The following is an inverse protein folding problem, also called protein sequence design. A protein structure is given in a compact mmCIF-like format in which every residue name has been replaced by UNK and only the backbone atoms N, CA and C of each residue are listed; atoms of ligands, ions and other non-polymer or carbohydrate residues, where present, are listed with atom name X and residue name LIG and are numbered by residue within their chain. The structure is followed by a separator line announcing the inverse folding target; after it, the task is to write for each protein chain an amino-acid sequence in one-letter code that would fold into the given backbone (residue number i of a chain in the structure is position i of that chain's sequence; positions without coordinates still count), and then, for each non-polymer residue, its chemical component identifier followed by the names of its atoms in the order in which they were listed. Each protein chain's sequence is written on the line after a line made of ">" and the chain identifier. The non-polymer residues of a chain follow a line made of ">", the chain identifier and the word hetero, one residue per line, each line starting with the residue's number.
data_IF_779953253705
#
_entry.id   IF_779953253705
#
_cell.length_a   1.000
_cell.length_b   1.000
_cell.length_c   1.000
_cell.angle_alpha   90.00
_cell.angle_beta   90.00
_cell.angle_gamma   90.00
#
_symmetry.space_group_name_H-M   'P 1'
#
loop_
_entity.id
_entity.type
_entity.pdbx_description
1 polymer ?
#
# COMPACT_ATOMS: atom_id res chain seq x y z
N UNK A 1 -32.77 8.97 -24.76
CA UNK A 1 -32.15 7.95 -24.46
C UNK A 1 -31.29 7.56 -22.96
N UNK A 2 -31.57 6.23 -22.85
CA UNK A 2 -31.43 5.87 -21.44
C UNK A 2 -29.77 6.11 -21.76
N UNK A 3 -28.56 6.29 -20.58
CA UNK A 3 -27.29 6.27 -21.24
C UNK A 3 -27.07 5.22 -19.86
N UNK A 4 -26.91 4.11 -20.08
CA UNK A 4 -26.36 3.00 -19.61
C UNK A 4 -25.36 2.92 -18.24
N UNK A 5 -25.60 3.29 -17.03
CA UNK A 5 -25.11 3.58 -15.96
C UNK A 5 -24.62 1.87 -15.68
N UNK A 6 -22.83 2.41 -15.26
CA UNK A 6 -22.18 1.39 -14.66
C UNK A 6 -21.87 1.83 -12.95
N UNK A 7 -21.91 0.59 -12.43
CA UNK A 7 -21.53 0.50 -10.97
C UNK A 7 -21.00 -0.38 -10.29
N UNK A 8 -19.70 -0.24 -9.41
CA UNK A 8 -19.09 -1.23 -9.03
C UNK A 8 -19.56 -1.41 -7.39
N UNK A 9 -19.77 -2.66 -7.19
CA UNK A 9 -20.17 -2.87 -6.29
C UNK A 9 -19.03 -3.82 -5.47
N UNK A 10 -18.07 -3.91 -4.63
CA UNK A 10 -17.63 -4.13 -3.09
C UNK A 10 -18.74 -5.50 -2.57
N UNK A 11 -18.51 -6.81 -2.55
CA UNK A 11 -19.35 -7.29 -1.97
C UNK A 11 -18.69 -8.67 -1.22
N UNK A 12 -18.61 -8.70 -0.15
CA UNK A 12 -17.82 -9.55 1.16
C UNK A 12 -19.29 -10.18 1.09
N UNK A 13 -19.06 -11.97 1.23
CA UNK A 13 -19.03 -12.78 1.53
C UNK A 13 -19.08 -13.78 3.17
N UNK A 14 -19.41 -13.65 3.84
CA UNK A 14 -19.30 -14.54 4.73
C UNK A 14 -19.92 -15.46 4.52
N UNK A 15 -19.64 -16.89 3.89
CA UNK A 15 -20.31 -18.12 4.47
C UNK A 15 -20.06 -19.46 5.08
N UNK A 16 -20.92 -19.92 6.14
CA UNK A 16 -20.20 -20.49 7.11
C UNK A 16 -21.26 -21.71 6.47
N UNK A 17 -21.03 -23.35 6.26
CA UNK A 17 -21.01 -24.00 6.44
C UNK A 17 -21.90 -25.58 7.46
N UNK A 18 -22.72 -26.34 7.45
CA UNK A 18 -22.94 -26.75 8.57
C UNK A 18 -21.75 -28.46 8.41
N UNK A 19 -21.12 -28.43 7.51
CA UNK A 19 -20.09 -29.33 6.67
C UNK A 19 -19.63 -29.32 5.42
N UNK A 20 -18.36 -29.79 5.55
CA UNK A 20 -17.94 -29.79 4.37
C UNK A 20 -18.81 -30.47 3.24
N UNK A 21 -19.04 -31.69 3.59
CA UNK A 21 -19.52 -32.49 2.75
C UNK A 21 -20.88 -31.77 2.09
N UNK A 22 -21.52 -31.02 2.38
CA UNK A 22 -23.09 -30.75 2.05
C UNK A 22 -22.24 -29.67 0.70
N UNK A 23 -20.89 -28.73 1.07
CA UNK A 23 -21.35 -28.27 -0.69
C UNK A 23 -20.48 -28.73 -1.79
N UNK A 24 -19.32 -29.78 -1.17
CA UNK A 24 -18.77 -30.78 -1.91
C UNK A 24 -20.31 -31.72 -2.47
N UNK A 25 -21.07 -32.12 -1.97
CA UNK A 25 -21.94 -32.92 -2.30
C UNK A 25 -22.96 -32.07 -3.26
N UNK A 26 -22.97 -30.88 -3.14
CA UNK A 26 -23.60 -30.02 -3.71
C UNK A 26 -22.85 -29.65 -5.55
N UNK A 27 -21.36 -29.88 -5.28
CA UNK A 27 -20.74 -29.33 -6.32
C UNK A 27 -20.69 -30.54 -7.47
N UNK A 28 -20.64 -31.95 -7.05
CA UNK A 28 -20.62 -32.97 -7.52
C UNK A 28 -22.23 -33.19 -8.36
N UNK A 29 -23.01 -32.98 -7.90
CA UNK A 29 -24.32 -32.89 -8.32
C UNK A 29 -24.29 -32.29 -9.87
N UNK A 30 -23.96 -30.71 -9.69
CA UNK A 30 -23.98 -29.81 -10.34
C UNK A 30 -23.02 -30.04 -11.42
N UNK A 31 -21.93 -30.70 -11.80
CA UNK A 31 -21.07 -31.11 -12.33
C UNK A 31 -21.34 -32.00 -13.24
N UNK A 32 -22.40 -33.16 -12.80
CA UNK A 32 -23.30 -34.34 -13.51
C UNK A 32 -24.08 -33.17 -14.29
N UNK A 33 -24.89 -32.60 -14.14
CA UNK A 33 -25.55 -31.47 -15.28
C UNK A 33 -25.03 -30.48 -15.61
N UNK A 34 -24.00 -30.17 -15.68
CA UNK A 34 -23.01 -29.18 -16.69
C UNK A 34 -21.99 -30.10 -17.64
N UNK A 35 -21.20 -31.48 -17.25
CA UNK A 35 -20.57 -32.01 -18.33
C UNK A 35 -21.70 -32.56 -19.27
N UNK A 36 -22.80 -33.09 -19.81
CA UNK A 36 -23.94 -33.12 -20.05
C UNK A 36 -23.54 -34.92 -20.36
N UNK A 37 -23.02 -35.06 -21.94
CA UNK A 37 -22.47 -36.71 -22.12
C UNK A 37 -20.55 -36.82 -22.11
N UNK A 38 -20.01 -35.67 -21.81
CA UNK A 38 -18.55 -35.65 -22.30
C UNK A 38 -18.01 -35.87 -20.98
N UNK A 39 -17.49 -37.75 -20.77
CA UNK A 39 -17.01 -38.32 -19.88
C UNK A 39 -15.74 -38.02 -19.43
N UNK A 40 -15.31 -36.81 -20.13
CA UNK A 40 -13.64 -36.32 -19.43
C UNK A 40 -13.80 -35.18 -18.72
N UNK A 41 -14.66 -34.41 -19.07
CA UNK A 41 -15.43 -33.35 -18.33
C UNK A 41 -16.06 -33.49 -17.13
N UNK A 42 -16.57 -34.38 -17.10
CA UNK A 42 -17.21 -34.86 -15.81
C UNK A 42 -16.31 -35.13 -14.79
N UNK A 43 -15.10 -36.24 -15.41
CA UNK A 43 -14.25 -36.81 -14.24
C UNK A 43 -13.32 -35.64 -13.80
N UNK A 44 -12.81 -34.95 -14.81
CA UNK A 44 -12.16 -33.34 -14.40
C UNK A 44 -12.92 -32.05 -13.49
N UNK A 45 -14.16 -32.36 -13.64
CA UNK A 45 -15.34 -31.57 -13.03
C UNK A 45 -15.08 -32.04 -11.37
N UNK A 46 -15.97 -33.42 -11.10
CA UNK A 46 -15.74 -33.77 -10.16
C UNK A 46 -14.64 -34.33 -9.22
N UNK A 47 -13.44 -34.07 -9.71
CA UNK A 47 -11.83 -33.74 -9.35
C UNK A 47 -11.62 -32.70 -8.50
N UNK A 48 -11.98 -31.72 -8.99
CA UNK A 48 -11.99 -30.17 -8.41
C UNK A 48 -13.12 -30.17 -7.52
N UNK A 49 -13.90 -30.68 -7.91
CA UNK A 49 -15.38 -30.68 -6.55
C UNK A 49 -15.29 -31.28 -5.35
N UNK A 50 -13.92 -32.24 -5.41
CA UNK A 50 -13.51 -33.46 -4.36
C UNK A 50 -12.13 -32.20 -3.86
N UNK A 51 -11.60 -31.62 -3.69
CA UNK A 51 -10.40 -30.98 -3.97
C UNK A 51 -10.59 -30.17 -2.21
N UNK A 52 -11.19 -29.45 -2.04
CA UNK A 52 -11.71 -28.29 -1.10
C UNK A 52 -12.95 -27.95 -1.16
N UNK A 53 -13.86 -27.88 0.72
CA UNK A 53 -14.61 -27.11 -0.05
C UNK A 53 -14.65 -25.94 -0.27
N UNK A 54 -13.94 -25.09 -0.37
CA UNK A 54 -13.57 -23.60 -1.00
C UNK A 54 -13.55 -24.18 -2.90
N UNK A 55 -12.78 -25.50 -3.35
CA UNK A 55 -12.94 -25.02 -4.79
C UNK A 55 -14.17 -26.00 -5.05
N UNK A 56 -14.97 -26.38 -4.73
CA UNK A 56 -16.20 -26.74 -4.76
C UNK A 56 -17.54 -25.35 -4.42
N UNK A 57 -17.03 -24.10 -3.60
CA UNK A 57 -17.93 -23.33 -3.91
C UNK A 57 -17.29 -22.27 -4.64
N UNK A 58 -15.86 -22.61 -5.07
CA UNK A 58 -15.76 -21.59 -6.95
C UNK A 58 -16.25 -22.19 -7.93
N UNK A 59 -16.62 -23.90 -7.62
CA UNK A 59 -17.26 -24.51 -9.05
C UNK A 59 -18.42 -23.90 -9.01
N UNK A 60 -19.15 -23.52 -7.66
CA UNK A 60 -20.80 -23.85 -7.91
C UNK A 60 -21.48 -22.13 -8.11
N UNK A 61 -20.94 -21.12 -7.04
CA UNK A 61 -20.79 -19.88 -7.42
C UNK A 61 -20.49 -19.04 -8.37
N UNK A 62 -21.55 -18.81 -9.51
CA UNK A 62 -20.34 -17.66 -10.17
C UNK A 62 -21.60 -16.40 -9.88
N UNK A 63 -19.90 -15.49 -9.93
CA UNK A 63 -20.47 -13.91 -9.51
C UNK A 63 -21.76 -13.60 -10.39
N UNK A 64 -21.89 -13.76 -11.70
CA UNK A 64 -22.48 -13.01 -12.24
C UNK A 64 -24.05 -13.22 -12.12
N UNK A 65 -24.52 -14.57 -12.15
CA UNK A 65 -25.29 -15.34 -11.30
C UNK A 65 -26.52 -14.55 -10.08
N UNK A 66 -25.12 -13.82 -9.13
CA UNK A 66 -26.07 -13.11 -7.67
C UNK A 66 -26.51 -11.52 -8.14
N UNK A 67 -26.18 -11.45 -9.68
CA UNK A 67 -26.99 -9.89 -9.81
C UNK A 67 -27.62 -10.16 -10.90
N UNK A 68 -27.96 -11.05 -11.65
CA UNK A 68 -28.63 -11.73 -12.66
C UNK A 68 -30.62 -11.74 -12.46
N UNK A 69 -30.78 -11.66 -11.36
CA UNK A 69 -32.03 -11.32 -10.93
C UNK A 69 -32.72 -10.00 -10.92
N UNK A 70 -31.67 -8.82 -10.58
CA UNK A 70 -32.04 -7.57 -10.54
C UNK A 70 -32.17 -6.93 -11.90
N UNK A 71 -33.42 -6.23 -12.51
CA UNK A 71 -33.89 -6.04 -13.57
C UNK A 71 -33.42 -5.00 -14.05
N UNK A 72 -32.77 -5.19 -15.53
CA UNK A 72 -31.93 -4.14 -16.19
C UNK A 72 -30.94 -3.89 -15.47
N UNK A 73 -30.11 -4.97 -14.63
CA UNK A 73 -28.50 -4.80 -14.48
C UNK A 73 -27.96 -5.98 -14.97
N UNK A 74 -26.64 -6.13 -15.71
CA UNK A 74 -26.22 -6.69 -16.38
C UNK A 74 -24.47 -7.02 -15.55
N UNK A 75 -24.39 -7.91 -15.30
CA UNK A 75 -22.67 -8.09 -14.63
C UNK A 75 -21.70 -7.80 -15.56
N UNK A 76 -20.90 -7.13 -15.96
CA UNK A 76 -19.64 -6.97 -16.76
C UNK A 76 -18.78 -7.85 -16.38
N UNK A 77 -18.29 -8.13 -15.29
CA UNK A 77 -17.46 -9.11 -14.73
C UNK A 77 -17.43 -9.25 -13.30
N UNK A 78 -16.88 -10.43 -12.77
CA UNK A 78 -16.59 -10.44 -11.05
C UNK A 78 -15.00 -11.09 -11.18
N UNK A 79 -14.67 -10.51 -9.91
CA UNK A 79 -13.52 -11.32 -9.17
C UNK A 79 -13.95 -11.36 -7.60
N UNK A 80 -13.11 -13.11 -7.59
CA UNK A 80 -14.04 -13.65 -6.52
C UNK A 80 -12.59 -14.67 -5.97
N UNK A 81 -12.44 -14.58 -4.61
CA UNK A 81 -11.25 -15.16 -4.25
C UNK A 81 -11.76 -15.83 -2.62
N UNK A 82 -10.90 -16.98 -2.30
CA UNK A 82 -11.41 -17.40 -0.90
C UNK A 82 -10.45 -17.33 -0.13
N UNK A 83 -10.41 -16.79 1.12
CA UNK A 83 -9.19 -16.92 2.28
C UNK A 83 -9.64 -18.38 3.07
N UNK A 84 -8.81 -19.11 2.73
CA UNK A 84 -8.93 -20.36 2.92
C UNK A 84 -7.83 -20.92 4.04
N UNK A 85 -7.24 -20.62 5.23
CA UNK A 85 -6.01 -21.17 5.70
C UNK A 85 -6.34 -22.69 5.87
N UNK A 86 -5.15 -23.22 5.41
CA UNK A 86 -4.38 -24.31 5.98
C UNK A 86 -4.07 -24.50 7.01
N UNK A 87 -4.49 -24.62 8.12
CA UNK A 87 -4.14 -25.28 9.44
C UNK A 87 -3.67 -26.35 9.35
N UNK A 88 -2.74 -26.63 8.87
CA UNK A 88 -1.70 -28.05 9.29
C UNK A 88 -1.49 -28.16 10.24
N UNK A 89 -2.30 -29.51 11.01
CA UNK A 89 -2.56 -30.41 11.79
C UNK A 89 -1.02 -30.24 12.74
N UNK A 90 -0.85 -29.49 13.68
CA UNK A 90 0.42 -29.69 14.25
C UNK A 90 0.30 -30.76 15.09
N UNK A 91 0.37 -31.95 15.04
CA UNK A 91 0.59 -32.81 15.98
C UNK A 91 1.81 -33.08 16.47
N UNK A 92 2.02 -32.55 17.17
CA UNK A 92 3.74 -32.81 18.03
C UNK A 92 3.85 -33.79 18.33
N UNK A 93 5.26 -34.66 18.07
CA UNK A 93 5.81 -35.64 18.37
C UNK A 93 6.30 -35.55 19.40
N UNK A 94 6.40 -36.44 20.38
CA UNK A 94 6.96 -36.52 21.79
C UNK A 94 8.23 -36.58 22.19
N UNK A 95 8.66 -35.85 22.59
CA UNK A 95 9.89 -35.34 23.30
C UNK A 95 11.01 -36.86 22.98
N UNK A 96 11.77 -37.34 22.02
CA UNK A 96 13.28 -37.64 22.34
C UNK A 96 14.10 -37.61 21.35
N UNK A 97 15.13 -36.81 21.93
CA UNK A 97 16.22 -36.42 21.59
C UNK A 97 16.81 -36.95 19.85
N UNK A 98 17.06 -35.36 19.57
CA UNK A 98 18.21 -35.54 18.21
C UNK A 98 18.57 -34.18 18.21
N UNK A 99 19.43 -33.88 18.78
CA UNK A 99 20.99 -33.26 18.06
C UNK A 99 20.89 -32.31 17.08
N UNK A 100 22.11 -31.46 17.03
CA UNK A 100 22.03 -30.06 16.49
C UNK A 100 22.20 -30.10 15.09
N UNK A 101 20.76 -29.77 14.36
CA UNK A 101 21.41 -29.21 13.06
C UNK A 101 19.71 -28.10 12.90
N UNK A 102 20.05 -27.14 13.17
CA UNK A 102 19.35 -25.92 12.74
C UNK A 102 18.87 -25.65 11.39
N UNK A 103 17.88 -26.13 10.92
CA UNK A 103 17.36 -26.84 9.41
C UNK A 103 16.79 -24.63 9.41
N UNK A 104 17.55 -24.06 8.70
CA UNK A 104 17.20 -22.56 8.51
C UNK A 104 16.09 -22.73 7.49
N UNK A 105 15.40 -22.45 8.19
CA UNK A 105 13.89 -22.08 7.42
C UNK A 105 14.47 -21.02 6.12
N UNK A 106 14.16 -21.92 5.16
CA UNK A 106 14.45 -20.99 3.69
C UNK A 106 12.87 -20.06 3.68
N UNK A 107 12.71 -19.08 4.14
CA UNK A 107 12.07 -17.71 4.15
C UNK A 107 11.55 -17.98 2.40
N UNK A 108 10.95 -18.63 1.64
CA UNK A 108 10.98 -18.45 0.54
C UNK A 108 10.94 -16.61 0.22
N UNK A 109 11.96 -16.24 -0.78
CA UNK A 109 12.13 -15.12 -1.33
C UNK A 109 10.92 -14.49 -2.11
N UNK A 110 10.18 -13.38 -1.31
CA UNK A 110 8.51 -12.99 -1.66
C UNK A 110 8.89 -12.16 -3.56
N UNK A 111 7.92 -12.81 -4.18
CA UNK A 111 7.96 -12.72 -5.41
C UNK A 111 7.81 -11.37 -5.78
N UNK A 112 8.07 -10.65 -6.86
CA UNK A 112 7.03 -9.44 -6.91
C UNK A 112 6.06 -9.02 -7.20
N UNK A 113 5.06 -10.11 -7.82
CA UNK A 113 3.89 -9.98 -7.45
C UNK A 113 3.37 -10.11 -6.02
N UNK A 114 3.50 -10.85 -5.23
CA UNK A 114 3.52 -10.39 -3.75
C UNK A 114 4.03 -9.07 -3.29
N UNK A 115 5.00 -8.32 -3.30
CA UNK A 115 5.17 -7.34 -3.34
C UNK A 115 4.21 -6.44 -3.89
N UNK A 116 3.78 -6.56 -4.77
CA UNK A 116 2.84 -5.30 -5.72
C UNK A 116 1.94 -5.56 -4.71
N UNK A 117 1.12 -6.95 -4.53
CA UNK A 117 -0.10 -6.98 -4.07
C UNK A 117 -0.40 -6.58 -2.01
N UNK A 118 1.05 -6.71 -1.96
CA UNK A 118 1.53 -5.73 -0.17
C UNK A 118 1.47 -4.45 -0.70
N UNK A 119 1.79 -4.01 -1.46
CA UNK A 119 2.02 -2.23 -1.47
C UNK A 119 0.44 -2.29 -2.01
N UNK A 120 -0.50 -2.94 -2.91
CA UNK A 120 -1.66 -2.14 -3.16
C UNK A 120 -2.81 -2.58 -2.01
N UNK A 121 -2.84 -3.51 -1.05
CA UNK A 121 -3.61 -3.78 0.13
C UNK A 121 -3.11 -2.43 1.29
N UNK A 122 -1.56 -2.06 1.26
CA UNK A 122 -1.38 -0.84 2.26
C UNK A 122 -1.54 0.05 1.94
N UNK A 123 -2.37 0.34 0.93
CA UNK A 123 -2.95 1.72 0.58
C UNK A 123 -4.03 1.88 1.93
N UNK A 124 -4.84 0.72 2.77
CA UNK A 124 -5.94 1.14 3.25
C UNK A 124 -5.24 1.70 4.69
N UNK A 125 -3.61 1.78 4.67
CA UNK A 125 -2.99 2.39 5.79
C UNK A 125 -3.35 3.52 5.99
N UNK A 126 -3.13 4.25 4.96
CA UNK A 126 -3.24 5.93 4.55
C UNK A 126 -4.73 6.49 4.41
N UNK A 127 -6.11 6.19 4.95
CA UNK A 127 -7.27 6.66 4.60
C UNK A 127 -7.39 8.19 4.65
N UNK A 128 -6.58 8.91 5.36
CA UNK A 128 -6.72 10.14 4.91
C UNK A 128 -6.48 10.93 3.87
N UNK A 129 -5.85 9.97 3.52
CA UNK A 129 -5.12 10.68 1.65
C UNK A 129 -6.01 10.38 0.36
N UNK A 130 -6.87 11.29 0.48
CA UNK A 130 -7.99 10.63 -1.11
C UNK A 130 -7.36 10.86 -2.20
N UNK A 131 -7.91 9.42 -2.93
CA UNK A 131 -7.29 9.14 -4.07
C UNK A 131 -7.49 10.02 -4.98
N UNK A 132 -8.45 10.93 -5.05
CA UNK A 132 -8.55 12.26 -6.01
C UNK A 132 -7.27 13.31 -6.19
N UNK A 133 -6.45 13.76 -4.99
CA UNK A 133 -5.69 14.09 -4.99
C UNK A 133 -4.01 12.89 -5.57
N UNK A 134 -4.50 11.83 -5.93
CA UNK A 134 -3.80 10.92 -6.33
C UNK A 134 -3.87 10.71 -8.10
N UNK A 135 -4.59 11.19 -8.44
CA UNK A 135 -5.30 10.99 -9.98
C UNK A 135 -6.54 10.29 -10.18
N UNK A 136 -7.05 9.83 -9.07
CA UNK A 136 -8.48 9.27 -9.48
C UNK A 136 -9.29 10.20 -9.94
N UNK A 137 -9.84 10.13 -11.19
CA UNK A 137 -10.61 11.08 -11.79
C UNK A 137 -12.25 10.55 -11.78
N UNK A 138 -12.94 11.25 -10.47
CA UNK A 138 -14.20 10.79 -10.07
C UNK A 138 -15.39 10.98 -11.31
N UNK A 139 -14.83 12.30 -12.47
CA UNK A 139 -15.80 12.48 -13.35
C UNK A 139 -15.55 12.11 -14.55
N UNK A 140 -14.71 11.16 -14.57
CA UNK A 140 -14.30 10.61 -15.58
C UNK A 140 -15.37 9.68 -16.16
N UNK A 141 -16.06 9.87 -17.74
CA UNK A 141 -16.79 9.08 -18.45
C UNK A 141 -16.70 7.56 -19.30
N UNK A 142 -15.70 7.35 -18.87
CA UNK A 142 -15.01 6.02 -19.50
C UNK A 142 -15.16 5.03 -18.49
N UNK A 143 -15.53 4.31 -18.08
CA UNK A 143 -15.28 3.33 -17.10
C UNK A 143 -14.15 2.69 -16.48
N UNK A 144 -13.48 2.12 -17.99
CA UNK A 144 -11.80 1.61 -18.09
C UNK A 144 -11.31 2.48 -17.52
N UNK A 145 -10.79 3.95 -17.68
CA UNK A 145 -10.12 4.77 -17.75
C UNK A 145 -10.21 5.24 -15.75
N UNK A 146 -11.43 5.02 -15.64
CA UNK A 146 -11.78 5.27 -14.22
C UNK A 146 -11.42 4.22 -13.16
N UNK A 147 -11.56 2.88 -13.95
CA UNK A 147 -11.02 1.82 -13.16
C UNK A 147 -9.83 1.66 -13.62
N UNK A 148 -8.85 2.08 -14.49
CA UNK A 148 -7.32 2.15 -14.35
C UNK A 148 -6.69 2.97 -13.47
N UNK A 149 -7.44 4.63 -13.34
CA UNK A 149 -7.30 5.24 -13.07
C UNK A 149 -7.69 5.70 -10.74
N UNK A 150 -8.89 4.69 -11.12
CA UNK A 150 -8.60 4.25 -9.30
C UNK A 150 -7.17 3.27 -9.16
N UNK A 151 -7.39 2.41 -9.59
CA UNK A 151 -6.29 1.24 -9.38
C UNK A 151 -4.43 2.19 -9.28
N UNK A 152 -5.03 2.71 -10.17
CA UNK A 152 -3.23 3.57 -10.11
C UNK A 152 -2.86 4.67 -8.65
N UNK A 153 -3.93 4.95 -8.41
CA UNK A 153 -4.40 6.00 -7.61
C UNK A 153 -4.04 4.76 -5.98
N UNK A 154 -4.51 4.19 -6.11
CA UNK A 154 -4.48 2.98 -4.91
C UNK A 154 -2.93 2.52 -4.90
N UNK A 155 -2.38 2.08 -5.70
CA UNK A 155 -1.02 1.67 -6.15
C UNK A 155 -0.30 2.61 -5.20
N UNK A 156 -0.24 4.06 -5.68
CA UNK A 156 0.05 5.11 -5.55
C UNK A 156 0.02 5.37 -4.07
N UNK A 157 -1.06 5.22 -3.46
CA UNK A 157 -0.99 5.91 -1.90
C UNK A 157 -0.60 4.25 -1.24
N UNK A 158 -0.40 3.01 -1.59
CA UNK A 158 0.09 1.96 -0.83
C UNK A 158 1.42 2.26 -1.03
N UNK A 159 2.25 2.93 -2.42
CA UNK A 159 4.01 3.24 -2.79
C UNK A 159 3.79 4.41 -1.47
N UNK A 160 3.55 4.97 -0.96
CA UNK A 160 3.40 6.49 -0.39
C UNK A 160 3.56 5.63 1.19
N UNK A 161 2.53 4.90 1.44
CA UNK A 161 2.84 4.16 2.43
C UNK A 161 4.18 3.22 3.06
N UNK A 162 4.57 2.58 1.88
CA UNK A 162 5.77 1.91 2.28
C UNK A 162 6.67 2.77 2.39
N UNK A 163 6.73 3.77 1.57
CA UNK A 163 7.91 5.12 1.46
C UNK A 163 8.19 5.74 2.74
N UNK A 164 6.54 5.67 3.62
CA UNK A 164 6.35 6.26 4.76
C UNK A 164 7.07 5.28 5.66
N UNK A 165 7.05 4.47 5.98
CA UNK A 165 7.62 2.89 6.50
C UNK A 165 8.89 3.32 6.43
N UNK A 166 9.39 2.86 4.94
CA UNK A 166 11.20 3.09 4.90
C UNK A 166 11.99 4.45 5.32
N UNK A 167 10.80 5.61 5.37
CA UNK A 167 11.42 6.88 5.52
C UNK A 167 11.95 6.73 7.57
N UNK A 168 10.71 6.55 8.13
CA UNK A 168 10.66 6.23 9.51
C UNK A 168 12.06 5.42 9.99
N UNK A 169 11.73 4.17 9.46
CA UNK A 169 12.50 3.60 9.64
C UNK A 169 14.55 4.19 9.82
N UNK A 170 14.71 4.55 8.56
CA UNK A 170 16.17 4.99 8.13
C UNK A 170 16.09 5.94 9.13
N UNK A 171 15.52 7.14 9.34
CA UNK A 171 15.83 8.52 10.18
C UNK A 171 15.82 7.80 11.98
N UNK A 172 15.28 7.21 12.34
CA UNK A 172 15.62 6.25 13.65
C UNK A 172 17.24 6.00 13.46
N UNK A 173 17.36 4.90 12.19
CA UNK A 173 19.27 4.89 12.12
C UNK A 173 19.92 5.84 12.14
N UNK A 174 19.48 7.13 11.09
CA UNK A 174 19.73 8.59 11.27
C UNK A 174 20.33 9.15 12.82
N UNK A 175 19.47 8.92 13.22
CA UNK A 175 19.61 10.02 14.72
C UNK A 175 20.48 8.69 15.79
N UNK A 176 20.71 7.75 15.82
CA UNK A 176 21.56 6.50 16.51
C UNK A 176 22.70 6.88 16.05
N UNK A 177 22.79 6.94 14.53
CA UNK A 177 24.12 7.19 13.90
C UNK A 177 24.65 8.46 14.57
N UNK A 178 23.75 9.45 14.11
CA UNK A 178 24.45 11.18 14.84
C UNK A 178 24.54 10.90 16.61
N UNK A 179 23.69 10.55 17.19
CA UNK A 179 24.27 10.05 19.05
C UNK A 179 25.45 9.39 18.96
N UNK A 180 26.06 8.71 17.89
CA UNK A 180 26.94 7.60 18.32
C UNK A 180 27.86 8.83 17.54
N UNK A 181 28.05 9.14 16.42
CA UNK A 181 29.07 10.18 15.90
C UNK A 181 28.44 11.24 15.14
N UNK A 182 28.45 12.02 15.90
CA UNK A 182 28.20 13.49 15.70
C UNK A 182 28.49 14.13 14.26
N UNK A 183 30.19 13.83 14.05
CA UNK A 183 30.10 14.46 12.37
C UNK A 183 29.91 13.40 11.27
N UNK A 184 29.24 12.69 11.32
CA UNK A 184 28.92 11.79 10.35
C UNK A 184 27.41 11.68 9.81
N UNK A 185 27.31 12.80 9.19
CA UNK A 185 26.26 12.95 8.27
C UNK A 185 26.13 12.74 7.47
N UNK A 186 27.40 12.51 6.81
CA UNK A 186 27.45 11.81 4.90
C UNK A 186 27.24 10.39 5.67
N UNK A 187 27.35 9.81 6.53
CA UNK A 187 27.07 8.35 6.79
C UNK A 187 25.30 8.01 6.88
N UNK A 188 23.91 9.23 7.39
CA UNK A 188 23.34 9.06 7.23
C UNK A 188 22.74 8.84 5.99
N UNK A 189 21.40 8.27 6.00
CA UNK A 189 20.19 7.03 5.24
C UNK A 189 19.57 9.03 3.97
N UNK A 190 18.55 8.67 5.19
CA UNK A 190 18.09 10.47 4.73
C UNK A 190 18.20 11.92 4.76
N UNK A 191 18.89 11.82 6.09
CA UNK A 191 19.23 13.21 5.97
C UNK A 191 20.91 13.82 5.46
N UNK A 192 21.19 12.92 4.61
CA UNK A 192 22.72 12.93 3.50
C UNK A 192 22.04 13.55 2.29
N UNK A 193 20.34 13.37 2.08
CA UNK A 193 19.23 14.02 1.23
C UNK A 193 18.89 14.55 1.46
N UNK A 194 19.27 15.29 2.16
CA UNK A 194 18.47 16.98 2.58
C UNK A 194 19.26 18.15 1.81
N UNK A 195 18.65 19.27 2.08
CA UNK A 195 19.61 20.52 1.30
C UNK A 195 21.16 20.46 1.31
N UNK A 196 22.37 19.94 0.58
CA UNK A 196 23.63 20.13 0.90
C UNK A 196 24.51 21.19 1.64
N UNK A 197 23.75 22.03 1.58
CA UNK A 197 24.16 23.37 1.95
C UNK A 197 23.99 23.62 3.39
N UNK A 198 23.29 23.01 4.04
CA UNK A 198 22.96 23.01 5.77
C UNK A 198 23.29 21.25 6.56
N UNK A 199 24.27 20.71 5.76
CA UNK A 199 25.07 19.64 6.38
C UNK A 199 25.74 20.04 7.59
N UNK A 200 26.25 21.08 7.60
CA UNK A 200 26.95 21.24 9.11
C UNK A 200 26.22 21.63 10.05
N UNK A 201 24.44 21.45 10.20
CA UNK A 201 23.52 21.96 10.95
C UNK A 201 22.78 20.53 11.47
N UNK A 202 22.71 19.62 10.50
CA UNK A 202 22.35 17.92 11.05
C UNK A 202 23.03 17.20 11.84
N UNK A 203 22.80 18.14 13.53
CA UNK A 203 22.89 16.97 14.62
C UNK A 203 21.88 16.22 14.99
N UNK A 204 22.29 15.36 15.94
CA UNK A 204 21.20 14.25 16.71
C UNK A 204 20.28 14.88 16.87
N UNK A 205 19.95 16.41 17.63
CA UNK A 205 18.62 16.89 17.80
C UNK A 205 17.91 17.47 16.33
N UNK A 206 18.86 17.95 15.41
CA UNK A 206 18.15 18.16 14.71
C UNK A 206 17.24 16.97 13.74
N UNK A 207 18.10 15.74 14.10
CA UNK A 207 17.80 14.69 13.31
C UNK A 207 16.33 14.34 14.12
N UNK A 208 16.38 14.35 15.39
CA UNK A 208 15.00 13.58 16.29
C UNK A 208 14.21 14.73 16.09
N UNK A 209 13.99 16.25 15.67
CA UNK A 209 13.02 17.22 15.90
C UNK A 209 12.43 16.67 14.04
N UNK A 210 13.51 16.49 13.20
CA UNK A 210 12.84 16.03 11.66
C UNK A 210 12.30 14.39 12.28
N UNK A 211 12.57 13.66 12.33
CA UNK A 211 12.02 12.65 12.78
C UNK A 211 10.90 12.94 13.20
N UNK A 212 10.51 13.62 14.33
CA UNK A 212 9.05 14.05 15.04
C UNK A 212 8.36 14.86 13.48
N UNK A 213 8.74 15.10 13.21
CA UNK A 213 8.21 15.92 11.90
C UNK A 213 7.54 15.14 10.55
N UNK A 214 8.72 14.50 10.46
CA UNK A 214 8.05 13.01 9.84
C UNK A 214 6.97 12.38 10.23
N UNK A 215 7.08 12.03 11.39
CA UNK A 215 5.76 11.30 12.30
C UNK A 215 4.33 11.76 11.92
N UNK A 216 4.25 13.18 12.31
CA UNK A 216 3.60 14.48 11.96
C UNK A 216 2.73 14.26 10.55
N UNK A 217 3.85 14.22 9.15
CA UNK A 217 3.27 14.06 8.14
C UNK A 217 2.73 12.61 7.69
N UNK A 218 2.82 11.19 8.71
CA UNK A 218 2.44 10.36 8.73
C UNK A 218 0.95 9.84 9.01
N UNK A 219 0.85 11.08 10.86
CA UNK A 219 -0.44 11.12 11.01
C UNK A 219 -1.44 11.99 10.46
N UNK A 220 -0.98 13.23 9.36
CA UNK A 220 -1.33 14.14 8.67
C UNK A 220 -2.40 12.87 7.69
N UNK A 221 -1.44 11.95 6.94
CA UNK A 221 -1.99 11.06 5.47
C UNK A 221 -3.00 9.78 6.35
N UNK A 222 -2.90 9.49 7.61
CA UNK A 222 -4.16 8.84 8.39
C UNK A 222 -5.05 9.37 8.44
N UNK A 223 -4.89 10.58 9.18
CA UNK A 223 -6.29 11.55 10.37
C UNK A 223 -7.24 12.18 9.33
N UNK A 224 -6.39 12.47 7.74
CA UNK A 224 -7.30 13.68 7.02
C UNK A 224 -6.18 14.44 6.57
N UNK A 225 -5.56 14.29 5.52
CA UNK A 225 -4.56 15.02 4.57
C UNK A 225 -4.73 16.39 4.65
N UNK A 226 -3.75 17.29 5.05
CA UNK A 226 -3.33 18.73 5.11
C UNK A 226 -2.09 19.08 4.48
N UNK A 227 -1.87 20.07 4.04
CA UNK A 227 -0.69 20.48 3.24
C UNK A 227 0.32 20.52 4.46
N UNK A 228 1.30 20.67 4.24
CA UNK A 228 2.61 20.86 5.20
C UNK A 228 2.36 22.01 5.78
N UNK A 229 2.56 21.90 7.21
CA UNK A 229 2.48 23.26 7.81
C UNK A 229 3.83 23.87 8.31
N UNK A 230 4.82 23.06 7.82
CA UNK A 230 6.25 23.82 7.79
C UNK A 230 7.26 23.31 6.76
N UNK A 231 8.61 23.96 6.83
CA UNK A 231 9.25 23.89 5.81
C UNK A 231 9.81 22.27 5.97
N UNK A 232 9.77 21.51 7.47
CA UNK A 232 10.27 20.58 7.48
C UNK A 232 9.88 19.37 7.03
N UNK A 233 8.40 19.85 7.06
CA UNK A 233 7.48 18.61 7.00
C UNK A 233 7.45 18.56 5.22
N UNK A 234 7.67 19.82 4.45
CA UNK A 234 8.20 19.14 2.96
C UNK A 234 8.81 19.06 2.68
N UNK A 235 9.71 19.01 3.62
CA UNK A 235 11.04 18.31 3.12
C UNK A 235 11.27 16.69 3.22
N UNK A 236 10.01 16.47 4.36
CA UNK A 236 10.16 14.74 4.73
C UNK A 236 8.89 14.49 3.80
N UNK A 237 7.83 15.37 3.30
CA UNK A 237 7.16 14.87 2.09
C UNK A 237 7.79 14.68 0.60
N UNK A 238 8.64 15.52 0.57
CA UNK A 238 9.78 15.60 -0.60
C UNK A 238 10.60 13.97 -0.15
N UNK A 239 11.23 13.43 0.44
CA UNK A 239 11.95 12.33 1.10
C UNK A 239 11.08 10.71 0.78
N UNK A 240 9.63 11.02 1.00
CA UNK A 240 8.94 10.33 0.76
C UNK A 240 8.41 10.17 -0.58
N UNK A 241 8.41 11.22 -1.44
CA UNK A 241 7.99 10.85 -2.92
C UNK A 241 9.06 10.24 -3.62
N UNK A 242 10.85 10.87 -3.30
CA UNK A 242 12.02 10.12 -3.50
C UNK A 242 11.78 8.83 -3.49
N UNK A 243 11.61 8.48 -2.48
CA UNK A 243 11.49 7.32 -2.28
C UNK A 243 10.38 6.26 -2.86
N UNK A 244 9.55 6.56 -3.04
CA UNK A 244 8.37 6.23 -4.16
C UNK A 244 9.27 6.42 -5.67
N UNK A 245 9.38 6.95 -5.79
CA UNK A 245 10.62 6.86 -7.56
C UNK A 245 11.69 6.16 -7.43
N UNK A 246 12.29 5.73 -6.09
CA UNK A 246 13.26 4.68 -5.59
C UNK A 246 12.70 3.33 -6.14
N UNK A 247 11.14 3.24 -5.29
CA UNK A 247 10.78 2.02 -5.43
C UNK A 247 9.96 1.72 -6.82
N UNK A 248 9.70 2.73 -7.49
CA UNK A 248 9.23 2.28 -8.64
C UNK A 248 9.81 1.89 -9.84
N UNK A 249 11.42 2.41 -9.99
CA UNK A 249 12.41 1.86 -10.54
C UNK A 249 12.79 0.40 -9.79
N UNK A 250 12.45 0.20 -8.55
CA UNK A 250 12.75 -1.39 -8.05
C UNK A 250 11.62 -2.39 -8.92
N UNK A 251 10.62 -1.85 -8.88
CA UNK A 251 9.18 -2.49 -9.04
C UNK A 251 8.67 -2.06 -10.50
N UNK A 252 9.09 -2.08 -11.98
CA UNK A 252 8.42 -1.28 -12.83
C UNK A 252 7.00 -1.51 -13.31
N UNK A 253 6.66 -2.75 -12.77
CA UNK A 253 4.88 -3.42 -13.14
C UNK A 253 4.19 -2.56 -12.17
N UNK A 254 4.83 -1.64 -11.35
CA UNK A 254 3.96 -0.96 -10.18
C UNK A 254 2.76 -0.12 -11.07
N UNK A 255 1.87 -0.24 -11.40
CA UNK A 255 1.48 0.65 -12.00
C UNK A 255 0.27 2.01 -11.18
N UNK A 256 1.28 2.82 -11.30
CA UNK A 256 1.40 3.90 -10.93
C UNK A 256 0.45 5.26 -11.77
N UNK A 257 0.15 6.37 -11.51
CA UNK A 257 0.27 7.01 -13.15
C UNK A 257 1.67 7.69 -13.49
N UNK A 258 1.25 7.95 -15.21
CA UNK A 258 2.59 8.30 -15.23
C UNK A 258 3.03 9.61 -15.27
N UNK A 259 2.23 10.75 -14.28
CA UNK A 259 3.35 11.99 -14.09
C UNK A 259 2.53 11.86 -12.65
N UNK A 260 2.50 11.03 -12.05
CA UNK A 260 2.15 10.85 -10.21
C UNK A 260 3.07 11.94 -9.81
N UNK A 261 4.39 11.72 -9.94
CA UNK A 261 5.45 12.90 -9.61
C UNK A 261 5.03 14.25 -9.70
N UNK A 262 4.82 14.92 -10.22
CA UNK A 262 3.97 15.81 -11.32
C UNK A 262 2.86 16.53 -10.09
N UNK A 263 1.72 15.09 -10.26
CA UNK A 263 0.83 15.53 -9.84
C UNK A 263 0.51 15.32 -8.16
N UNK A 264 1.14 14.53 -7.43
CA UNK A 264 1.96 14.47 -5.75
C UNK A 264 2.08 15.81 -5.99
N UNK A 265 3.22 16.57 -6.73
CA UNK A 265 3.90 17.82 -6.48
C UNK A 265 2.59 19.19 -6.39
N UNK A 266 1.85 19.09 -7.15
CA UNK A 266 0.87 19.93 -7.06
C UNK A 266 -0.17 20.04 -6.13
N UNK A 267 -0.47 18.82 -5.87
CA UNK A 267 -1.80 18.36 -5.31
C UNK A 267 -1.52 18.76 -3.64
N UNK A 268 -0.16 17.98 -2.91
CA UNK A 268 0.77 17.61 -1.79
C UNK A 268 1.39 18.88 -0.79
N UNK A 269 1.60 19.64 -1.85
CA UNK A 269 2.79 21.05 -1.22
C UNK A 269 1.85 22.20 -1.89
N UNK A 270 1.91 23.19 -0.89
CA UNK A 270 1.39 24.51 -0.55
C UNK A 270 2.59 25.56 -1.64
N UNK A 271 3.41 24.98 -2.30
CA UNK A 271 4.69 26.05 -2.54
C UNK A 271 5.53 24.52 -3.15
N UNK A 272 6.26 25.31 -3.80
CA UNK A 272 7.59 24.41 -3.97
C UNK A 272 8.71 24.87 -3.55
N UNK A 273 8.89 26.16 -2.60
CA UNK A 273 9.94 27.00 -2.11
C UNK A 273 11.29 25.62 -1.59
N UNK A 274 10.46 24.60 -0.89
CA UNK A 274 11.86 23.99 -0.26
C UNK A 274 12.99 23.03 -1.79
N UNK A 275 12.44 22.98 -2.86
CA UNK A 275 13.11 22.70 -4.07
C UNK A 275 14.53 23.94 -4.21
N UNK A 276 13.65 25.07 -3.98
CA UNK A 276 15.22 26.28 -3.76
C UNK A 276 16.20 26.39 -2.90
N UNK A 277 15.93 25.41 -2.13
CA UNK A 277 16.91 25.26 -0.97
C UNK A 277 18.19 23.78 -1.20
N UNK A 278 17.40 23.32 -2.04
CA UNK A 278 18.95 22.57 -2.84
C UNK A 278 19.45 23.24 -4.29
N UNK A 279 19.36 24.45 -4.68
CA UNK A 279 20.03 24.96 -5.31
C UNK A 279 20.80 26.45 -5.03
N UNK A 280 20.41 26.39 -3.56
CA UNK A 280 21.44 27.78 -2.68
C UNK A 280 22.63 26.61 -2.37
N UNK A 281 23.61 27.85 -2.42
CA UNK A 281 24.88 27.06 -2.18
C UNK A 281 25.52 27.78 -0.86
N UNK A 282 24.96 28.33 -0.26
CA UNK A 282 25.06 29.25 0.83
C UNK A 282 24.42 29.16 2.25
N UNK A 283 23.53 28.61 2.38
CA UNK A 283 22.30 28.19 3.23
C UNK A 283 21.46 29.84 3.33
N UNK A 284 20.53 29.66 2.76
CA UNK A 284 20.00 30.96 2.85
C UNK A 284 19.36 31.53 3.70
N UNK A 285 18.66 30.50 4.75
CA UNK A 285 17.82 30.84 5.85
C UNK A 285 18.25 30.22 7.08
N UNK A 286 18.12 30.49 8.04
CA UNK A 286 18.11 29.73 9.57
C UNK A 286 17.65 28.46 9.18
N UNK A 287 18.40 27.12 10.13
CA UNK A 287 17.47 26.19 9.76
C UNK A 287 16.51 25.89 11.04
N UNK A 288 16.68 26.59 12.05
CA UNK A 288 15.57 26.79 12.60
C UNK A 288 14.04 27.35 12.26
N UNK A 289 14.50 27.92 10.95
CA UNK A 289 13.29 27.81 10.28
C UNK A 289 12.10 27.33 9.61
N UNK A 290 13.47 25.98 9.58
CA UNK A 290 12.34 25.13 8.88
C UNK A 290 11.39 24.52 9.82
N UNK A 291 11.27 24.16 11.20
CA UNK A 291 10.37 24.18 12.37
C UNK A 291 9.63 25.29 12.74
N UNK A 292 9.50 26.27 12.02
CA UNK A 292 8.35 26.94 12.08
C UNK A 292 7.32 27.23 11.68
N UNK A 293 5.88 26.50 12.09
CA UNK A 293 4.80 27.07 11.44
C UNK A 293 4.38 28.18 10.64
N UNK A 294 3.67 27.50 9.40
CA UNK A 294 2.88 28.59 8.63
C UNK A 294 2.01 29.48 9.25
N UNK A 295 1.30 30.42 8.87
CA UNK A 295 0.45 31.28 9.48
C UNK A 295 -0.46 30.46 10.10
N UNK A 296 -1.13 30.30 10.83
CA UNK A 296 -2.19 29.65 11.91
C UNK A 296 -2.08 28.17 11.95
N UNK A 297 -0.94 27.46 10.95
CA UNK A 297 -0.57 26.05 11.60
C UNK A 297 -0.52 25.80 12.59
N UNK A 298 -0.24 24.49 13.33
CA UNK A 298 0.66 23.86 14.62
C UNK A 298 1.56 22.84 14.04
N UNK A 299 2.80 22.81 15.26
CA UNK A 299 3.71 21.49 14.59
C UNK A 299 3.71 21.18 16.38
N UNK A 300 4.19 19.96 16.27
CA UNK A 300 4.59 19.28 17.55
C UNK A 300 5.41 20.31 18.36
N UNK A 301 5.16 20.00 19.32
CA UNK A 301 6.10 21.03 20.20
C UNK A 301 7.67 20.43 21.06
N UNK A 302 7.59 19.31 20.26
CA UNK A 302 9.32 18.67 20.85
C UNK A 302 10.01 19.19 19.55
N UNK A 303 8.82 19.29 17.98
CA UNK A 303 9.69 19.68 17.15
C UNK A 303 10.07 21.24 16.71
N UNK A 304 8.96 21.97 17.49
CA UNK A 304 9.29 23.25 17.48
C UNK A 304 10.37 23.98 18.44
N UNK A 305 11.02 24.56 17.58
CA UNK A 305 11.97 25.78 18.39
C UNK A 305 11.10 26.41 19.29
N UNK A 306 12.04 26.60 20.23
CA UNK A 306 11.52 28.01 21.10
C UNK A 306 12.47 29.15 20.64
#
# INVERSE_FOLDING_TARGET
>A
MDIPRTAKLHLELDVEFDGSDAVQGYARHWAHEQAGDDAASLEAKLAQAAESPESALMMVLEPDDLLGEVPGVMALGASMWIDGGSEADTSWPDEAELDDEEEFDDEAEESDEDWLQKIFLAADKLPGLDLTVLGYATAELNPDTRAQALRQATNLRGALHWAYEYVIDQLFDDVQTLRTSADSVGETLQLCALPPAYRPAFDALFAQRFLVVALDVGHCLVSGFSSPSCLAQELALKLLLDSVESLEFMLPDLDMPQDWRVLASENLFTSLDHELLYLSHDGASDISDWFTPYLNQTLNPYAANE
#
